data_IF_102118662753
#
_entry.id   IF_102118662753
#
_cell.length_a   1.000
_cell.length_b   1.000
_cell.length_c   1.000
_cell.angle_alpha   90.00
_cell.angle_beta   90.00
_cell.angle_gamma   90.00
#
_symmetry.space_group_name_H-M   'P 1'
#
loop_
_entity.id
_entity.type
_entity.pdbx_description
1 polymer ?
#
# COMPACT_ATOMS: atom_id res chain seq x y z
N UNK A 1 -9.94 32.93 -40.23
CA UNK A 1 -9.65 31.84 -40.31
C UNK A 1 -9.55 30.59 -39.11
N UNK A 2 -10.54 29.95 -39.41
CA UNK A 2 -11.08 29.38 -38.31
C UNK A 2 -9.97 27.62 -38.66
N UNK A 3 -9.62 27.45 -37.18
CA UNK A 3 -8.50 26.57 -37.25
C UNK A 3 -9.57 24.90 -37.37
N UNK A 4 -8.98 23.98 -37.65
CA UNK A 4 -9.42 22.84 -38.07
C UNK A 4 -9.96 22.06 -36.65
N UNK A 5 -10.96 21.21 -36.82
CA UNK A 5 -11.50 20.85 -35.27
C UNK A 5 -10.28 19.90 -35.14
N UNK A 6 -9.86 19.42 -33.90
CA UNK A 6 -8.83 18.68 -33.36
C UNK A 6 -9.31 17.49 -33.93
N UNK A 7 -8.41 16.32 -34.79
CA UNK A 7 -8.70 14.96 -34.91
C UNK A 7 -9.85 14.35 -33.72
N UNK A 8 -10.49 13.59 -34.62
CA UNK A 8 -11.53 12.77 -33.31
C UNK A 8 -10.29 11.92 -32.30
N UNK A 9 -10.48 11.57 -30.99
CA UNK A 9 -9.72 10.97 -30.13
C UNK A 9 -9.62 9.38 -30.88
N UNK A 10 -8.72 8.88 -30.58
CA UNK A 10 -8.31 7.57 -31.03
C UNK A 10 -9.45 6.50 -29.72
N UNK A 11 -9.65 5.29 -30.57
CA UNK A 11 -10.54 4.30 -28.90
C UNK A 11 -9.48 4.30 -27.58
N UNK A 12 -7.79 4.28 -28.44
CA UNK A 12 -7.21 4.14 -27.28
C UNK A 12 -7.13 5.48 -26.59
N UNK A 13 -7.21 6.68 -26.75
CA UNK A 13 -7.06 7.76 -26.31
C UNK A 13 -8.43 7.73 -25.30
N UNK A 14 -9.15 7.46 -25.41
CA UNK A 14 -10.62 7.16 -24.67
C UNK A 14 -10.38 6.00 -23.21
N UNK A 15 -9.87 5.14 -23.42
CA UNK A 15 -9.43 4.15 -22.88
C UNK A 15 -8.34 5.26 -21.68
N UNK A 16 -7.70 5.94 -22.13
CA UNK A 16 -6.48 6.43 -21.27
C UNK A 16 -7.14 7.80 -20.59
N UNK A 17 -8.67 8.46 -21.16
CA UNK A 17 -8.94 9.25 -20.50
C UNK A 17 -9.87 9.02 -18.97
N UNK A 18 -10.08 7.30 -19.23
CA UNK A 18 -10.82 6.62 -18.30
C UNK A 18 -10.70 6.24 -17.00
N UNK A 19 -8.79 5.20 -17.54
CA UNK A 19 -7.65 5.16 -16.30
C UNK A 19 -6.57 5.86 -17.00
N UNK A 20 -6.46 7.15 -16.42
CA UNK A 20 -5.57 7.75 -16.43
C UNK A 20 -3.88 7.13 -16.24
N UNK A 21 -4.17 6.22 -14.76
CA UNK A 21 -3.33 5.74 -14.20
C UNK A 21 -2.98 4.46 -14.46
N UNK A 22 -3.72 3.52 -15.52
CA UNK A 22 -3.35 2.49 -15.87
C UNK A 22 -2.60 3.15 -17.33
N UNK A 23 -3.46 3.61 -18.04
CA UNK A 23 -2.24 4.31 -19.31
C UNK A 23 -0.98 4.90 -18.54
N UNK A 24 -0.72 5.48 -17.93
CA UNK A 24 0.74 5.65 -17.27
C UNK A 24 1.53 4.86 -17.24
N UNK A 25 1.42 3.63 -16.58
CA UNK A 25 2.12 1.92 -16.31
C UNK A 25 2.03 1.52 -17.35
N UNK A 26 1.07 0.80 -18.52
CA UNK A 26 1.00 1.29 -20.13
C UNK A 26 2.23 1.69 -20.71
N UNK A 27 2.35 2.98 -20.49
CA UNK A 27 3.66 3.68 -21.33
C UNK A 27 4.79 3.17 -20.75
N UNK A 28 4.68 3.55 -19.25
CA UNK A 28 5.98 3.34 -18.66
C UNK A 28 6.46 1.70 -18.98
N UNK A 29 6.02 0.86 -18.97
CA UNK A 29 5.99 -1.05 -19.31
C UNK A 29 6.40 -0.69 -20.92
N UNK A 30 5.23 -0.20 -21.65
CA UNK A 30 6.57 -0.54 -23.24
C UNK A 30 7.01 0.18 -23.77
N UNK A 31 7.37 1.24 -23.04
CA UNK A 31 8.51 2.10 -23.29
C UNK A 31 9.67 2.04 -22.83
N UNK A 32 9.50 1.64 -21.32
CA UNK A 32 10.71 1.73 -20.96
C UNK A 32 10.96 3.38 -20.11
N UNK A 33 10.13 3.86 -20.24
CA UNK A 33 10.73 5.82 -20.11
C UNK A 33 10.31 5.79 -18.56
N UNK A 34 10.57 6.42 -18.29
CA UNK A 34 10.02 7.81 -16.85
C UNK A 34 8.76 8.53 -17.19
N UNK A 35 7.77 8.06 -16.71
CA UNK A 35 6.68 8.90 -17.05
C UNK A 35 5.79 9.90 -15.78
N UNK A 36 5.02 10.79 -16.08
CA UNK A 36 4.34 11.42 -15.29
C UNK A 36 2.80 10.21 -14.68
N UNK A 37 3.23 10.16 -13.35
CA UNK A 37 1.64 9.10 -12.66
C UNK A 37 0.82 10.68 -11.77
N UNK A 38 -0.17 10.46 -11.90
CA UNK A 38 -1.34 11.01 -10.95
C UNK A 38 -2.24 9.86 -9.87
N UNK A 39 -1.80 10.01 -8.65
CA UNK A 39 -2.54 9.26 -7.98
C UNK A 39 -3.78 8.95 -7.65
N UNK A 40 -4.63 8.62 -7.16
CA UNK A 40 -5.96 8.89 -6.88
C UNK A 40 -6.15 10.80 -5.58
N UNK A 41 -5.07 10.82 -5.11
CA UNK A 41 -5.16 11.86 -4.44
C UNK A 41 -4.52 13.05 -5.11
N UNK A 42 -4.88 12.92 -6.23
CA UNK A 42 -4.23 13.83 -6.92
C UNK A 42 -2.76 14.14 -7.28
N UNK A 43 -1.86 13.59 -6.10
CA UNK A 43 -0.19 13.63 -6.39
C UNK A 43 0.34 13.24 -7.70
N UNK A 44 1.29 14.45 -8.31
CA UNK A 44 1.51 13.67 -9.77
C UNK A 44 3.41 13.53 -8.83
N UNK A 45 3.93 12.19 -9.38
CA UNK A 45 5.07 11.82 -9.30
C UNK A 45 5.86 11.18 -10.57
N UNK A 46 6.92 10.63 -10.89
CA UNK A 46 7.62 9.78 -11.74
C UNK A 46 7.44 8.69 -11.95
N UNK A 47 7.27 8.35 -12.70
CA UNK A 47 7.14 6.62 -12.55
C UNK A 47 7.62 5.84 -13.34
N UNK A 48 8.52 4.67 -13.35
CA UNK A 48 9.17 3.72 -14.18
C UNK A 48 8.78 2.10 -13.93
N UNK A 49 8.60 1.62 -15.10
CA UNK A 49 8.68 -0.03 -14.72
C UNK A 49 8.80 -0.82 -15.79
N UNK A 50 10.06 -1.28 -15.09
CA UNK A 50 11.05 -2.44 -15.85
C UNK A 50 10.43 -3.53 -15.37
N UNK A 51 10.09 -4.77 -16.50
CA UNK A 51 10.47 -5.97 -16.08
C UNK A 51 11.86 -6.64 -16.52
N UNK A 52 11.96 -7.10 -15.48
CA UNK A 52 13.01 -8.36 -15.22
C UNK A 52 12.99 -9.79 -16.73
N UNK A 53 14.23 -9.56 -16.67
CA UNK A 53 14.14 -10.98 -18.01
C UNK A 53 13.71 -12.04 -16.68
N UNK A 54 13.07 -13.44 -16.88
CA UNK A 54 12.97 -14.24 -16.41
C UNK A 54 13.89 -14.85 -16.01
N UNK A 55 14.66 -15.38 -14.72
CA UNK A 55 15.58 -16.01 -14.44
C UNK A 55 15.70 -17.80 -14.92
N UNK A 56 16.26 -18.13 -14.66
CA UNK A 56 16.89 -19.57 -14.98
C UNK A 56 16.38 -20.84 -14.41
N UNK A 57 15.49 -20.26 -13.02
CA UNK A 57 14.99 -21.19 -11.88
C UNK A 57 13.42 -20.40 -11.45
N UNK A 58 12.79 -19.30 -12.51
CA UNK A 58 11.43 -19.25 -11.90
C UNK A 58 10.79 -18.47 -13.54
N UNK A 59 9.99 -18.84 -13.74
CA UNK A 59 8.78 -18.21 -14.55
C UNK A 59 7.59 -17.03 -14.33
N UNK A 60 7.85 -16.53 -12.93
CA UNK A 60 7.23 -15.63 -12.14
C UNK A 60 7.59 -14.40 -13.22
N UNK A 61 6.32 -13.57 -13.62
CA UNK A 61 7.33 -11.80 -14.07
C UNK A 61 7.78 -11.31 -13.07
N UNK A 62 8.60 -10.56 -12.98
CA UNK A 62 9.10 -9.64 -12.02
C UNK A 62 9.47 -7.88 -12.66
N UNK A 63 8.98 -6.92 -11.70
CA UNK A 63 9.03 -5.54 -12.07
C UNK A 63 9.52 -4.86 -11.03
N UNK A 64 10.53 -4.19 -11.50
CA UNK A 64 11.78 -3.19 -10.81
C UNK A 64 10.75 -1.61 -10.95
N UNK A 65 10.23 -1.39 -9.97
CA UNK A 65 8.70 -0.10 -9.83
C UNK A 65 9.85 0.93 -9.14
N UNK A 66 9.62 1.71 -9.82
CA UNK A 66 10.27 3.63 -9.22
C UNK A 66 9.31 4.17 -9.24
N UNK A 67 8.67 5.30 -8.01
CA UNK A 67 7.81 5.97 -7.78
C UNK A 67 8.78 7.20 -7.04
N UNK A 68 9.04 8.40 -7.81
CA UNK A 68 10.10 9.19 -7.40
C UNK A 68 11.26 8.93 -7.70
N UNK A 69 12.12 9.24 -6.04
CA UNK A 69 13.20 8.51 -5.40
C UNK A 69 13.24 6.95 -5.24
N UNK A 70 12.14 6.29 -4.57
CA UNK A 70 11.98 5.55 -4.02
C UNK A 70 11.78 3.91 -5.08
N UNK A 71 12.32 2.98 -4.73
CA UNK A 71 12.11 1.78 -5.97
C UNK A 71 12.12 0.46 -4.85
N UNK A 72 10.77 -0.25 -5.63
CA UNK A 72 10.16 -1.39 -4.98
C UNK A 72 10.50 -2.85 -6.10
N UNK A 73 9.98 -4.00 -5.93
CA UNK A 73 9.84 -5.06 -6.89
C UNK A 73 8.54 -5.33 -6.71
N UNK A 74 7.77 -5.48 -7.96
CA UNK A 74 6.33 -6.30 -7.96
C UNK A 74 6.83 -7.80 -8.22
N UNK A 75 6.71 -8.74 -8.66
CA UNK A 75 6.44 -10.17 -8.38
C UNK A 75 5.24 -10.95 -8.99
N UNK A 76 4.46 -11.45 -10.02
CA UNK A 76 3.86 -12.19 -10.47
C UNK A 76 3.78 -13.66 -10.39
N UNK A 77 3.65 -14.28 -10.03
CA UNK A 77 3.25 -15.81 -9.71
C UNK A 77 3.10 -16.66 -11.27
N UNK A 78 3.75 -17.50 -12.03
CA UNK A 78 3.37 -18.17 -12.67
C UNK A 78 2.11 -18.77 -12.92
N UNK A 79 1.24 -18.52 -14.36
CA UNK A 79 -0.26 -18.74 -13.99
C UNK A 79 -1.31 -17.86 -12.87
N UNK A 80 -0.73 -16.42 -12.12
CA UNK A 80 -1.55 -15.85 -11.10
C UNK A 80 -2.55 -15.55 -12.93
N UNK A 81 -3.88 -15.65 -12.73
CA UNK A 81 -4.31 -15.12 -13.99
C UNK A 81 -4.85 -14.02 -13.86
N UNK A 82 -3.75 -12.66 -13.90
CA UNK A 82 -4.03 -10.86 -13.42
C UNK A 82 -3.70 -10.33 -14.87
N UNK A 83 -4.48 -9.11 -14.57
CA UNK A 83 -4.07 -8.44 -15.65
C UNK A 83 -2.75 -7.41 -14.87
N UNK A 84 -1.83 -7.86 -15.69
CA UNK A 84 -0.62 -7.29 -15.11
C UNK A 84 -0.44 -5.95 -14.71
N UNK A 85 -0.83 -4.98 -16.02
CA UNK A 85 -1.10 -3.53 -16.06
C UNK A 85 -2.11 -2.75 -14.79
N UNK A 86 -3.22 -3.48 -14.65
CA UNK A 86 -3.92 -3.00 -14.06
C UNK A 86 -3.75 -3.43 -12.57
N UNK A 87 -2.93 -5.06 -11.88
CA UNK A 87 -2.42 -4.76 -10.86
C UNK A 87 -1.14 -3.60 -10.93
N UNK A 88 -0.16 -3.34 -11.41
CA UNK A 88 1.12 -2.74 -11.48
C UNK A 88 0.32 -1.04 -10.86
N UNK A 89 -0.70 -0.76 -11.70
CA UNK A 89 -1.48 0.57 -11.85
C UNK A 89 -1.69 0.66 -9.81
N UNK A 90 -2.57 -0.49 -9.76
CA UNK A 90 -2.97 -0.26 -8.14
C UNK A 90 -2.47 0.08 -7.42
N UNK A 91 -0.74 -0.94 -7.77
CA UNK A 91 -0.01 -0.78 -6.46
C UNK A 91 0.85 0.19 -6.78
N UNK A 92 0.75 1.12 -7.63
CA UNK A 92 1.58 1.96 -7.99
C UNK A 92 1.07 3.14 -6.82
N UNK A 93 -0.31 3.46 -7.41
CA UNK A 93 -1.31 4.13 -6.96
C UNK A 93 -1.38 4.46 -5.81
N UNK A 94 -1.47 2.76 -4.89
CA UNK A 94 -1.33 3.09 -3.18
C UNK A 94 0.20 3.01 -3.02
N UNK A 95 1.03 2.62 -3.61
CA UNK A 95 1.98 3.20 -2.58
C UNK A 95 2.81 4.41 -2.92
N UNK A 96 1.92 5.33 -3.70
CA UNK A 96 2.27 6.55 -4.16
C UNK A 96 1.54 7.84 -3.16
N UNK A 97 0.07 6.72 -2.44
CA UNK A 97 -0.49 7.68 -1.27
C UNK A 97 0.34 7.65 0.14
N UNK A 98 1.32 6.60 -0.04
CA UNK A 98 1.94 5.99 1.09
C UNK A 98 2.78 7.59 1.41
N UNK A 99 2.92 8.02 2.73
CA UNK A 99 3.82 9.53 3.15
C UNK A 99 5.34 8.47 2.60
N UNK A 100 6.43 9.94 1.77
CA UNK A 100 7.65 9.20 0.88
C UNK A 100 8.69 9.10 2.22
N UNK A 101 8.28 9.53 3.50
CA UNK A 101 9.53 9.14 4.33
C UNK A 101 9.29 7.80 4.96
N UNK A 102 7.79 7.23 4.94
CA UNK A 102 7.56 5.65 5.46
C UNK A 102 7.66 4.80 4.35
N UNK A 103 8.03 5.14 3.06
CA UNK A 103 8.01 4.09 1.75
C UNK A 103 8.97 3.52 1.95
N UNK A 104 9.99 3.78 2.32
CA UNK A 104 11.02 2.79 2.72
C UNK A 104 10.93 1.57 3.67
N UNK A 105 9.86 1.20 3.96
CA UNK A 105 9.12 -0.12 4.78
C UNK A 105 8.79 -1.22 3.57
N UNK A 106 8.80 -0.42 2.47
CA UNK A 106 8.41 -1.58 1.36
C UNK A 106 9.58 -2.14 0.41
N UNK A 107 9.67 -3.22 0.32
CA UNK A 107 10.43 -3.64 -0.82
C UNK A 107 9.95 -4.15 -1.57
N UNK A 108 9.14 -5.28 -1.41
CA UNK A 108 8.78 -5.98 -2.21
C UNK A 108 7.28 -6.15 -2.21
N UNK A 109 6.16 -6.35 -3.33
CA UNK A 109 5.05 -6.71 -3.45
C UNK A 109 5.03 -8.20 -4.34
N UNK A 110 4.35 -9.17 -3.57
CA UNK A 110 4.31 -10.37 -4.43
C UNK A 110 2.40 -10.88 -4.79
N UNK A 111 2.29 -11.23 -5.93
CA UNK A 111 0.90 -11.58 -6.31
C UNK A 111 0.93 -13.20 -6.43
N UNK A 112 0.74 -14.44 -5.39
CA UNK A 112 0.37 -15.45 -5.60
C UNK A 112 -0.89 -15.57 -6.34
N UNK A 113 -1.18 -16.86 -7.11
CA UNK A 113 -2.30 -17.38 -8.01
C UNK A 113 -2.98 -18.00 -6.60
N UNK A 114 -2.39 -18.62 -5.70
CA UNK A 114 -2.99 -19.75 -4.89
C UNK A 114 -3.48 -18.85 -3.82
N UNK A 115 -4.81 -19.38 -2.95
CA UNK A 115 -5.75 -18.58 -2.27
C UNK A 115 -4.30 -18.86 -0.81
N UNK A 116 -4.62 -18.07 0.23
CA UNK A 116 -3.44 -18.29 1.26
C UNK A 116 -4.18 -19.74 2.37
N UNK A 117 -3.34 -20.55 3.06
CA UNK A 117 -4.11 -21.54 3.62
C UNK A 117 -4.66 -21.48 4.95
N UNK A 118 -4.49 -19.72 5.52
CA UNK A 118 -5.57 -19.20 6.64
C UNK A 118 -6.61 -18.47 6.39
N UNK A 119 -6.54 -18.43 5.01
CA UNK A 119 -8.07 -17.82 4.31
C UNK A 119 -7.78 -16.03 4.01
N UNK A 120 -6.02 -15.39 4.83
CA UNK A 120 -5.72 -14.17 4.79
C UNK A 120 -6.01 -13.69 2.99
N UNK A 121 -6.32 -12.67 2.77
CA UNK A 121 -6.49 -11.61 1.19
C UNK A 121 -5.25 -11.30 0.99
N UNK A 122 -3.94 -11.10 2.27
CA UNK A 122 -3.07 -10.59 1.75
C UNK A 122 -2.22 -10.74 3.20
N UNK A 123 -0.46 -10.54 3.41
CA UNK A 123 -0.05 -10.64 4.33
C UNK A 123 1.13 -9.77 4.04
N UNK A 124 1.66 -8.88 5.29
CA UNK A 124 3.02 -8.17 5.69
C UNK A 124 3.99 -9.18 6.40
N UNK A 125 5.10 -8.54 5.84
CA UNK A 125 6.19 -8.90 6.46
C UNK A 125 7.51 -8.66 5.94
N UNK A 126 8.84 -8.53 6.60
CA UNK A 126 10.45 -8.71 6.30
C UNK A 126 10.04 -7.36 4.73
N UNK A 127 9.58 -6.58 4.66
CA UNK A 127 9.43 -5.43 4.09
C UNK A 127 8.69 -5.95 2.47
N UNK A 128 7.88 -7.09 2.99
CA UNK A 128 7.16 -7.68 1.24
C UNK A 128 5.63 -7.44 1.95
N UNK A 129 4.91 -7.17 0.84
CA UNK A 129 3.55 -7.61 0.90
C UNK A 129 3.29 -8.23 -0.05
N UNK A 130 2.07 -9.60 0.12
CA UNK A 130 2.00 -10.70 -0.54
C UNK A 130 0.23 -10.67 -0.37
N UNK A 131 -0.24 -10.51 -1.57
CA UNK A 131 -1.28 -10.77 -1.80
C UNK A 131 -1.98 -11.82 -2.40
N UNK A 132 -2.96 -12.82 -1.88
CA UNK A 132 -3.40 -13.71 -2.11
C UNK A 132 -4.32 -14.08 -3.38
N UNK A 133 -4.50 -15.19 -3.89
CA UNK A 133 -5.95 -15.52 -4.88
C UNK A 133 -6.08 -14.29 -5.68
N UNK A 134 -4.69 -14.18 -6.83
CA UNK A 134 -4.74 -13.32 -7.71
C UNK A 134 -4.95 -11.51 -7.91
N UNK A 135 -5.68 -11.05 -8.87
CA UNK A 135 -6.19 -9.74 -8.65
C UNK A 135 -7.03 -8.94 -8.22
N UNK A 136 -7.95 -10.11 -7.22
CA UNK A 136 -9.06 -10.00 -6.50
C UNK A 136 -8.98 -8.87 -5.32
N UNK A 137 -7.69 -9.12 -4.94
CA UNK A 137 -7.52 -9.03 -3.37
C UNK A 137 -6.35 -7.83 -3.73
N UNK A 138 -6.04 -7.27 -4.46
CA UNK A 138 -5.04 -6.09 -5.12
C UNK A 138 -6.00 -4.82 -5.17
N UNK A 139 -6.43 -4.55 -4.08
CA UNK A 139 -6.91 -2.93 -3.97
C UNK A 139 -6.14 -2.48 -2.80
N UNK A 140 -6.71 -0.65 -2.70
CA UNK A 140 -6.35 -0.10 -1.85
C UNK A 140 -6.23 -0.12 -0.46
N UNK A 141 -7.32 -0.59 -0.26
CA UNK A 141 -7.57 -0.95 1.48
C UNK A 141 -6.84 -2.11 2.27
N UNK A 142 -6.78 -2.64 1.06
CA UNK A 142 -5.74 -4.08 1.84
C UNK A 142 -4.57 -3.18 1.42
N UNK A 143 -4.02 -2.91 0.34
CA UNK A 143 -2.18 -2.65 0.39
C UNK A 143 -2.37 -1.38 1.70
N UNK A 144 -2.47 -0.35 2.22
CA UNK A 144 -2.86 0.42 3.33
C UNK A 144 -2.74 -0.50 4.47
N UNK A 145 -3.89 -1.29 4.73
CA UNK A 145 -3.60 -2.10 5.79
C UNK A 145 -2.34 -2.92 5.91
N UNK A 146 -1.93 -3.80 5.22
CA UNK A 146 -0.88 -3.91 4.53
C UNK A 146 0.50 -3.65 5.11
N UNK A 147 0.52 -2.20 4.19
CA UNK A 147 1.55 -1.25 4.62
C UNK A 147 1.69 -0.60 5.78
N UNK A 148 0.67 -0.48 6.93
CA UNK A 148 0.18 -0.21 7.81
C UNK A 148 1.25 -1.00 8.95
N UNK A 149 1.09 -3.11 8.54
CA UNK A 149 2.21 -3.77 9.44
C UNK A 149 3.16 -3.73 9.07
N UNK A 150 3.73 -2.58 7.95
CA UNK A 150 5.23 -2.57 7.76
C UNK A 150 5.90 -0.97 8.53
N UNK A 151 5.04 -0.41 7.98
CA UNK A 151 5.11 1.49 9.05
C UNK A 151 5.12 1.00 10.04
N UNK A 152 4.70 0.08 10.82
CA UNK A 152 4.40 0.13 12.19
C UNK A 152 5.60 -0.74 12.84
N UNK A 153 6.33 -1.15 12.29
CA UNK A 153 7.64 -1.49 12.26
C UNK A 153 8.79 -0.88 12.31
N UNK A 154 8.60 0.05 11.03
CA UNK A 154 9.86 1.14 10.84
C UNK A 154 9.87 1.95 11.70
N UNK A 155 8.88 2.13 12.66
CA UNK A 155 8.35 3.11 13.39
C UNK A 155 9.41 3.01 14.95
N UNK A 156 8.46 1.29 15.20
CA UNK A 156 9.45 0.89 16.91
C UNK A 156 10.69 0.82 16.26
N UNK A 157 11.62 0.65 14.74
CA UNK A 157 13.01 0.38 14.59
C UNK A 157 13.64 1.83 14.67
N UNK A 158 13.23 2.50 14.59
CA UNK A 158 13.54 3.94 14.08
C UNK A 158 13.43 4.86 15.73
N UNK A 159 12.14 4.64 16.95
CA UNK A 159 12.39 4.94 18.14
C UNK A 159 13.49 4.37 19.15
N UNK A 160 13.70 3.30 18.46
CA UNK A 160 15.08 2.36 19.32
C UNK A 160 16.03 2.31 19.15
N UNK A 161 16.50 3.57 18.55
CA UNK A 161 18.19 3.60 17.92
C UNK A 161 18.75 4.60 18.84
N UNK A 162 19.51 4.13 19.95
CA UNK A 162 20.56 3.89 20.16
C UNK A 162 21.29 2.73 20.98
N UNK A 163 20.18 1.67 21.51
CA UNK A 163 21.08 0.58 22.28
C UNK A 163 20.54 -0.71 21.87
N UNK A 164 19.82 -1.16 20.79
CA UNK A 164 18.74 -2.33 20.25
C UNK A 164 19.22 -2.84 19.10
N UNK A 165 20.51 -2.49 18.58
CA UNK A 165 21.02 -3.24 17.20
C UNK A 165 21.29 -4.35 17.72
N UNK A 166 20.62 -5.40 18.29
CA UNK A 166 20.93 -6.87 18.46
C UNK A 166 19.61 -7.41 18.99
N UNK A 167 17.89 -6.67 18.37
CA UNK A 167 17.01 -8.00 18.36
C UNK A 167 17.11 -9.10 17.46
N UNK A 168 17.18 -10.23 17.69
CA UNK A 168 17.57 -11.45 16.72
C UNK A 168 15.90 -11.10 16.16
N UNK A 169 16.09 -11.23 14.86
CA UNK A 169 14.86 -11.79 13.50
C UNK A 169 14.15 -12.78 14.03
N UNK A 170 13.18 -13.38 15.31
CA UNK A 170 12.61 -14.36 15.78
C UNK A 170 11.30 -14.26 15.12
N UNK A 171 11.06 -14.92 13.68
CA UNK A 171 10.17 -16.10 13.42
C UNK A 171 9.05 -16.13 14.45
N UNK A 172 8.22 -15.15 14.29
CA UNK A 172 6.79 -16.11 15.13
C UNK A 172 6.48 -14.75 16.58
N UNK A 173 7.22 -13.64 16.33
CA UNK A 173 6.63 -12.38 17.42
C UNK A 173 5.49 -11.41 16.39
N UNK A 174 4.22 -11.05 17.02
CA UNK A 174 3.93 -10.36 16.08
C UNK A 174 5.04 -8.70 15.69
N UNK A 175 4.44 -8.66 14.76
CA UNK A 175 4.90 -7.28 14.25
C UNK A 175 5.15 -6.14 15.68
N UNK A 176 5.72 -5.36 15.59
CA UNK A 176 6.04 -4.42 16.40
C UNK A 176 4.89 -3.24 15.99
N UNK A 177 4.69 -2.39 17.17
CA UNK A 177 3.50 -1.47 17.00
C UNK A 177 4.04 -0.06 17.56
N UNK A 178 4.13 0.97 16.99
CA UNK A 178 4.51 2.25 17.79
C UNK A 178 4.48 2.72 19.43
N UNK A 179 5.08 3.16 19.71
CA UNK A 179 5.07 3.35 20.82
C UNK A 179 3.54 4.09 21.98
N UNK A 180 3.08 3.41 22.86
CA UNK A 180 1.67 4.18 23.40
C UNK A 180 0.50 3.69 22.28
N UNK A 181 0.58 2.95 21.65
CA UNK A 181 -0.58 2.64 20.53
C UNK A 181 -1.04 1.47 21.18
N UNK A 182 -0.68 0.81 22.38
CA UNK A 182 -1.80 -0.12 23.61
C UNK A 182 -2.47 0.59 23.73
N UNK A 183 -2.41 1.61 24.70
CA UNK A 183 -2.65 2.66 25.34
C UNK A 183 -3.74 3.13 24.81
N UNK A 184 -3.00 3.56 23.80
CA UNK A 184 -4.40 4.74 22.76
C UNK A 184 -5.63 3.69 22.72
N UNK A 185 -5.08 2.51 21.84
CA UNK A 185 -6.19 1.68 21.22
C UNK A 185 -7.32 1.00 22.31
N UNK A 186 -6.48 0.93 24.07
CA UNK A 186 -7.20 1.07 24.67
C UNK A 186 -8.18 2.14 25.16
N UNK A 187 -7.97 3.14 25.13
CA UNK A 187 -8.35 4.19 25.21
C UNK A 187 -9.97 5.10 24.65
N UNK A 188 -9.73 4.40 23.00
CA UNK A 188 -10.84 4.73 22.52
C UNK A 188 -11.51 3.72 22.27
N UNK A 189 -11.58 2.39 22.88
CA UNK A 189 -12.25 1.35 23.13
C UNK A 189 -12.06 0.15 22.21
N UNK A 190 -10.97 -0.39 22.00
CA UNK A 190 -11.68 -1.26 21.08
C UNK A 190 -10.76 -2.62 22.39
N UNK A 191 -11.52 -3.77 22.01
CA UNK A 191 -11.03 -5.17 22.86
C UNK A 191 -10.45 -6.34 21.94
N UNK A 192 -9.39 -6.66 22.65
CA UNK A 192 -8.61 -7.89 21.98
C UNK A 192 -9.27 -9.29 22.60
N UNK A 193 -9.96 -9.62 21.33
CA UNK A 193 -9.97 -11.45 21.35
C UNK A 193 -11.33 -11.81 20.08
N UNK A 194 -10.61 -12.75 19.23
CA UNK A 194 -11.50 -13.49 18.23
C UNK A 194 -12.07 -13.05 17.20
N UNK A 195 -11.53 -13.34 15.72
CA UNK A 195 -11.56 -13.44 14.36
C UNK A 195 -13.39 -14.19 14.54
N UNK A 196 -14.54 -13.43 14.35
CA UNK A 196 -15.73 -13.13 13.41
C UNK A 196 -16.13 -11.88 13.16
N UNK A 197 -16.58 -11.47 12.01
CA UNK A 197 -17.15 -10.63 11.78
C UNK A 197 -17.52 -9.25 12.17
N UNK A 198 -17.53 -8.23 11.58
CA UNK A 198 -17.90 -6.93 11.86
C UNK A 198 -16.41 -5.93 12.70
N UNK A 199 -16.22 -5.23 11.75
CA UNK A 199 -15.99 -3.86 11.76
C UNK A 199 -15.12 -3.27 13.59
N UNK A 200 -14.04 -3.06 13.49
CA UNK A 200 -13.31 -2.90 14.30
C UNK A 200 -13.00 -3.36 15.63
N UNK A 201 -14.01 -4.13 16.01
CA UNK A 201 -13.94 -4.22 17.51
C UNK A 201 -12.73 -5.45 17.86
N UNK A 202 -12.39 -6.03 16.93
CA UNK A 202 -11.28 -7.67 17.56
C UNK A 202 -10.25 -7.76 16.34
N UNK A 203 -9.20 -7.20 16.30
CA UNK A 203 -8.20 -7.33 16.33
C UNK A 203 -7.61 -7.90 17.66
N UNK A 204 -7.23 -9.38 17.26
CA UNK A 204 -6.27 -10.28 18.58
C UNK A 204 -5.21 -9.39 19.08
N UNK A 205 -4.49 -8.97 18.48
CA UNK A 205 -3.51 -8.29 18.25
C UNK A 205 -3.37 -6.74 17.52
N UNK A 206 -2.60 -5.94 18.66
CA UNK A 206 -2.28 -4.44 18.67
C UNK A 206 -2.05 -4.22 17.19
N UNK A 207 -1.50 -5.22 16.46
CA UNK A 207 -0.76 -5.09 15.54
C UNK A 207 -1.74 -5.16 14.25
N UNK A 208 -2.83 -5.32 14.21
CA UNK A 208 -3.75 -5.40 13.36
C UNK A 208 -4.80 -4.49 13.71
N UNK A 209 -4.57 -3.98 14.77
CA UNK A 209 -5.59 -2.44 15.18
C UNK A 209 -4.57 -1.35 14.64
N UNK A 210 -3.19 -1.54 14.68
CA UNK A 210 -2.54 -0.52 14.21
C UNK A 210 -2.94 -0.23 12.38
N UNK A 211 -2.46 -1.54 11.82
CA UNK A 211 -2.69 -1.31 9.90
C UNK A 211 -4.15 -1.12 9.85
N UNK A 212 -5.59 -1.39 10.57
CA UNK A 212 -6.27 -1.39 10.33
C UNK A 212 -6.87 0.23 10.64
N UNK A 213 -6.50 0.33 11.78
CA UNK A 213 -6.42 2.01 11.97
C UNK A 213 -5.59 3.30 10.71
N UNK A 214 -4.39 2.86 10.48
CA UNK A 214 -3.66 2.81 9.23
C UNK A 214 -4.36 3.06 8.05
N UNK A 215 -5.20 1.76 7.75
CA UNK A 215 -5.85 2.20 6.53
C UNK A 215 -7.06 3.31 6.38
N UNK A 216 -7.96 2.97 7.76
CA UNK A 216 -8.85 3.87 7.66
C UNK A 216 -8.26 5.40 7.76
N UNK A 217 -7.11 5.88 8.39
CA UNK A 217 -6.37 6.61 8.52
C UNK A 217 -6.59 7.51 7.25
N UNK A 218 -5.70 6.64 6.18
CA UNK A 218 -5.57 7.26 4.81
C UNK A 218 -6.38 7.50 4.02
N UNK A 219 -7.79 6.67 4.18
CA UNK A 219 -9.06 6.61 3.64
C UNK A 219 -9.81 7.85 3.92
N UNK A 220 -10.05 8.23 5.52
CA UNK A 220 -10.39 9.93 5.68
C UNK A 220 -9.56 10.67 5.45
N UNK A 221 -8.33 10.60 5.02
CA UNK A 221 -7.25 11.67 4.24
C UNK A 221 -7.82 12.10 2.89
N UNK A 222 -8.03 10.75 2.13
CA UNK A 222 -8.72 11.05 1.02
C UNK A 222 -10.13 11.40 0.84
N UNK A 223 -10.66 10.76 1.75
CA UNK A 223 -11.91 11.53 1.96
C UNK A 223 -12.61 13.06 2.64
N UNK A 224 -11.16 13.27 2.72
CA UNK A 224 -11.38 14.99 3.00
C UNK A 224 -11.56 15.48 4.64
N UNK A 225 -11.18 16.70 4.66
CA UNK A 225 -11.58 17.48 6.09
C UNK A 225 -12.60 16.59 7.17
N UNK A 226 -13.88 16.28 6.27
CA UNK A 226 -15.11 15.69 6.99
C UNK A 226 -14.78 14.59 7.83
N UNK A 227 -14.03 13.92 7.04
CA UNK A 227 -13.91 12.23 7.07
C UNK A 227 -12.98 11.74 7.96
N UNK A 228 -11.98 12.75 8.02
CA UNK A 228 -10.74 12.85 8.99
C UNK A 228 -11.36 13.53 10.28
N UNK A 229 -12.16 14.36 10.45
CA UNK A 229 -12.41 15.08 11.68
C UNK A 229 -13.66 14.19 12.15
N UNK A 230 -14.28 12.77 11.46
CA UNK A 230 -15.05 11.77 12.09
C UNK A 230 -14.27 11.11 12.73
N UNK A 231 -13.02 10.56 11.69
CA UNK A 231 -12.22 9.56 12.42
C UNK A 231 -11.69 10.55 13.46
N UNK A 232 -10.73 11.74 13.93
CA UNK A 232 -10.25 12.24 15.04
C UNK A 232 -11.56 11.95 16.05
N UNK A 233 -12.33 12.22 16.09
CA UNK A 233 -13.73 12.36 16.82
C UNK A 233 -13.69 10.76 17.56
N UNK A 234 -13.76 9.96 16.72
CA UNK A 234 -14.34 8.15 16.58
C UNK A 234 -13.06 8.04 17.90
N UNK A 235 -11.99 8.46 17.39
CA UNK A 235 -10.45 7.43 17.68
C UNK A 235 -9.60 8.66 18.33
N UNK A 236 -9.74 9.68 19.01
CA UNK A 236 -8.80 10.65 19.60
C UNK A 236 -7.56 10.20 19.72
N UNK A 237 -7.58 9.09 20.72
CA UNK A 237 -6.29 9.21 21.14
C UNK A 237 -5.19 8.09 19.75
N UNK A 238 -5.65 6.89 19.13
CA UNK A 238 -5.33 6.81 17.87
C UNK A 238 -4.71 7.81 16.90
N UNK A 239 -5.33 8.79 17.10
CA UNK A 239 -4.92 9.92 16.11
C UNK A 239 -4.39 10.75 16.20
N UNK A 240 -4.08 11.07 17.54
CA UNK A 240 -2.42 11.91 17.75
C UNK A 240 -1.36 10.96 17.07
N UNK A 241 -1.45 9.64 17.68
CA UNK A 241 -0.01 9.26 17.24
C UNK A 241 -0.02 8.93 15.68
N UNK A 242 -1.45 8.82 14.69
CA UNK A 242 -1.38 8.98 13.43
C UNK A 242 -0.86 9.66 12.90
N UNK A 243 -1.33 10.98 13.49
CA UNK A 243 -0.75 12.33 13.38
C UNK A 243 0.78 12.68 13.84
N UNK A 244 1.11 12.43 14.60
CA UNK A 244 2.59 12.05 15.11
C UNK A 244 3.67 11.33 14.01
N UNK A 245 2.73 10.27 13.48
CA UNK A 245 3.64 9.13 12.26
C UNK A 245 3.18 10.16 10.79
N UNK A 246 2.47 10.70 10.59
CA UNK A 246 1.94 11.34 9.02
C UNK A 246 0.52 12.15 9.50
N UNK A 247 1.20 14.09 9.52
CA UNK A 247 0.47 14.52 9.95
C UNK A 247 -0.67 14.97 9.08
N UNK A 248 -1.72 15.81 8.58
CA UNK A 248 -2.87 15.99 7.64
C UNK A 248 -1.96 17.32 7.08
N UNK A 249 -2.67 17.09 5.94
CA UNK A 249 -1.58 17.95 5.07
C UNK A 249 -2.33 19.71 5.52
N UNK A 250 -1.65 20.90 5.34
CA UNK A 250 -2.22 22.49 5.62
C UNK A 250 -2.80 22.87 4.99
#
# INVERSE_FOLDING_TARGET
PLLPPPPPLSPGDLGKLINPRGAAVDKALTTGETVPFTNTDGKTEQVSVTQLPGGFFGKDDRYVVRVGDDTFTVTVEEGADVDTEDVLAQVIDSYSETPEDLRGSLERVVIKKDADPDGAAARAGDGTITFYDGEANVTDDIFHHEIGHLIGRQVEDANDGILSGIFEKLAGEPPPIPDGWAEAAAADGNHLNDYTEESFEDSGVYTEDFAEAWSEYMRALDGGPKALAAFEQKYPERSEILEDIYPPPA
#
